data_IF_557409662056
#
_entry.id   IF_557409662056
#
_cell.length_a   1.000
_cell.length_b   1.000
_cell.length_c   1.000
_cell.angle_alpha   90.00
_cell.angle_beta   90.00
_cell.angle_gamma   90.00
#
_symmetry.space_group_name_H-M   'P 1'
#
loop_
_entity.id
_entity.type
_entity.pdbx_description
1 polymer ?
#
# COMPACT_ATOMS: atom_id res chain seq x y z
N UNK A 1 1.19 -7.24 -33.90
CA UNK A 1 0.56 -6.59 -34.18
C UNK A 1 1.59 -5.08 -34.90
N UNK A 2 2.70 -5.26 -34.77
CA UNK A 2 3.75 -4.19 -34.83
C UNK A 2 5.05 -4.54 -34.54
N UNK A 3 6.35 -4.22 -35.35
CA UNK A 3 7.55 -4.51 -35.19
C UNK A 3 8.43 -3.01 -35.34
N UNK A 4 9.43 -3.01 -34.00
CA UNK A 4 10.15 -1.78 -34.09
C UNK A 4 11.29 -2.13 -33.89
N UNK A 5 12.29 -1.63 -34.63
CA UNK A 5 13.85 -1.43 -34.29
C UNK A 5 14.30 -0.34 -33.60
N UNK A 6 14.62 -0.09 -32.09
CA UNK A 6 14.79 0.67 -31.50
C UNK A 6 16.56 1.36 -32.05
N UNK A 7 16.47 2.83 -31.82
CA UNK A 7 17.54 3.15 -31.94
C UNK A 7 19.29 2.31 -31.10
N UNK A 8 18.94 1.67 -30.58
CA UNK A 8 20.19 0.60 -30.18
C UNK A 8 20.69 -0.34 -31.04
N UNK A 9 19.15 -0.40 -31.78
CA UNK A 9 19.34 -1.80 -32.60
C UNK A 9 18.53 -3.23 -32.07
N UNK A 10 17.94 -2.99 -31.17
CA UNK A 10 16.75 -4.14 -30.50
C UNK A 10 15.81 -3.86 -31.38
N UNK A 11 15.33 -5.68 -31.49
CA UNK A 11 14.00 -5.58 -32.33
C UNK A 11 13.08 -5.98 -31.60
N UNK A 12 11.96 -5.31 -31.18
CA UNK A 12 10.91 -5.04 -31.04
C UNK A 12 9.30 -5.78 -31.27
N UNK A 13 8.69 -6.37 -30.92
CA UNK A 13 7.60 -7.11 -31.22
C UNK A 13 6.23 -6.62 -30.44
N UNK A 14 5.65 -6.67 -30.79
CA UNK A 14 3.87 -6.01 -30.41
C UNK A 14 3.05 -7.44 -30.56
N UNK A 15 2.35 -7.89 -29.51
CA UNK A 15 1.74 -9.02 -29.80
C UNK A 15 0.00 -8.92 -29.51
N UNK A 16 -0.55 -9.52 -30.02
CA UNK A 16 -1.90 -9.53 -29.68
C UNK A 16 -2.25 -10.35 -28.55
N UNK A 17 -1.77 -10.37 -27.56
CA UNK A 17 -2.00 -10.95 -26.18
C UNK A 17 -1.41 -11.48 -25.47
N UNK A 18 0.58 -11.73 -25.82
CA UNK A 18 1.69 -11.73 -25.52
C UNK A 18 2.21 -11.14 -25.14
N UNK A 19 1.92 -9.78 -24.88
CA UNK A 19 2.88 -8.53 -24.58
C UNK A 19 3.67 -7.90 -25.75
N UNK A 20 4.73 -7.09 -25.12
CA UNK A 20 5.85 -6.92 -25.74
C UNK A 20 6.76 -7.46 -25.69
N UNK A 21 7.49 -8.16 -26.78
CA UNK A 21 8.97 -9.08 -27.08
C UNK A 21 9.76 -8.84 -27.35
N UNK A 22 11.01 -8.76 -26.70
CA UNK A 22 12.07 -8.49 -27.26
C UNK A 22 12.83 -9.66 -27.77
N UNK A 23 13.59 -9.68 -29.40
CA UNK A 23 13.41 -10.92 -30.07
C UNK A 23 15.40 -10.52 -29.60
N UNK A 24 15.94 -11.69 -29.57
CA UNK A 24 17.27 -11.51 -29.54
C UNK A 24 18.43 -12.25 -30.50
N UNK A 25 19.04 -11.97 -31.75
CA UNK A 25 19.03 -12.48 -33.17
C UNK A 25 20.16 -13.46 -33.35
N UNK A 26 21.35 -13.75 -31.87
CA UNK A 26 22.12 -14.23 -31.53
C UNK A 26 21.59 -15.60 -30.92
N UNK A 27 20.68 -15.44 -30.14
CA UNK A 27 20.04 -16.61 -29.19
C UNK A 27 19.17 -17.50 -30.47
N UNK A 28 18.14 -16.52 -31.21
CA UNK A 28 16.93 -16.99 -32.04
C UNK A 28 16.07 -17.25 -30.84
N UNK A 29 16.03 -16.23 -29.70
CA UNK A 29 15.02 -16.80 -29.06
C UNK A 29 14.25 -15.05 -28.30
N UNK A 30 12.59 -15.13 -27.87
CA UNK A 30 12.13 -13.90 -27.59
C UNK A 30 12.01 -13.63 -25.91
N UNK A 31 12.57 -12.44 -25.01
CA UNK A 31 12.24 -11.92 -23.68
C UNK A 31 10.92 -11.50 -23.70
N UNK A 32 9.73 -11.86 -23.31
CA UNK A 32 8.35 -11.27 -23.17
C UNK A 32 7.88 -10.54 -21.99
N UNK A 33 7.68 -9.32 -21.95
CA UNK A 33 7.01 -8.97 -21.30
C UNK A 33 5.60 -8.43 -21.00
N UNK A 34 4.82 -8.88 -20.15
CA UNK A 34 3.51 -8.84 -20.08
C UNK A 34 3.03 -8.19 -19.02
N UNK A 35 1.89 -7.64 -18.55
CA UNK A 35 0.87 -7.54 -17.24
C UNK A 35 1.33 -7.75 -16.07
N UNK A 36 2.18 -8.74 -15.70
CA UNK A 36 3.01 -9.34 -14.73
C UNK A 36 4.48 -8.28 -14.32
N UNK A 37 4.68 -8.06 -15.94
CA UNK A 37 5.90 -6.95 -15.75
C UNK A 37 6.00 -5.38 -15.25
N UNK A 38 4.50 -5.25 -15.28
CA UNK A 38 3.95 -3.85 -15.58
C UNK A 38 3.04 -3.31 -16.62
N UNK A 39 2.91 -3.56 -17.81
CA UNK A 39 2.17 -3.54 -18.91
C UNK A 39 0.82 -2.99 -18.25
N UNK A 40 -0.11 -2.54 -18.85
CA UNK A 40 -1.25 -2.43 -18.76
C UNK A 40 -2.30 -3.23 -19.01
N UNK A 41 -1.85 -4.02 -20.56
CA UNK A 41 -2.53 -5.07 -20.82
C UNK A 41 -1.51 -5.42 -22.14
N UNK A 42 -1.57 -7.37 -22.11
CA UNK A 42 -1.13 -7.89 -23.17
C UNK A 42 -1.61 -7.64 -24.66
N UNK A 43 -2.57 -6.78 -24.81
CA UNK A 43 -2.37 -6.62 -26.14
C UNK A 43 -1.90 -5.28 -26.60
N UNK A 44 -0.71 -4.77 -27.37
CA UNK A 44 0.06 -4.25 -27.65
C UNK A 44 -0.28 -3.64 -29.34
N UNK A 45 -0.24 -2.26 -29.62
CA UNK A 45 -1.73 -1.85 -30.89
C UNK A 45 -0.74 -1.24 -31.73
N UNK A 46 0.03 -0.40 -31.00
CA UNK A 46 1.38 0.03 -31.71
C UNK A 46 2.51 0.42 -30.83
N UNK A 47 3.86 1.01 -31.64
CA UNK A 47 4.80 0.86 -30.39
C UNK A 47 5.58 2.60 -31.54
N UNK A 48 5.70 3.53 -30.58
CA UNK A 48 7.10 4.63 -31.29
C UNK A 48 7.98 5.22 -29.92
N UNK A 49 8.84 5.32 -30.36
CA UNK A 49 10.45 5.57 -29.79
C UNK A 49 10.43 6.72 -29.60
N UNK A 50 10.19 7.67 -28.29
CA UNK A 50 10.84 8.97 -28.05
C UNK A 50 12.22 9.54 -28.33
N UNK A 51 12.70 10.81 -27.92
CA UNK A 51 13.61 10.45 -28.21
C UNK A 51 15.30 10.95 -27.07
N UNK A 52 14.35 10.27 -26.21
CA UNK A 52 14.68 9.54 -24.53
C UNK A 52 14.93 8.13 -24.79
N UNK A 53 14.80 7.34 -26.09
CA UNK A 53 14.86 5.97 -26.14
C UNK A 53 13.61 4.95 -25.29
N UNK A 54 12.70 5.66 -24.96
CA UNK A 54 11.26 5.29 -24.26
C UNK A 54 10.40 4.64 -25.30
N UNK A 55 10.01 3.33 -25.21
CA UNK A 55 8.93 3.26 -26.20
C UNK A 55 7.87 3.32 -25.62
N UNK A 56 6.50 3.80 -26.41
CA UNK A 56 5.43 4.26 -26.18
C UNK A 56 4.87 3.33 -26.94
N UNK A 57 3.80 2.92 -25.99
CA UNK A 57 3.04 1.00 -26.16
C UNK A 57 1.24 1.55 -26.63
N UNK A 58 0.90 1.74 -27.62
CA UNK A 58 -0.67 1.93 -27.58
C UNK A 58 -1.22 0.46 -27.17
N UNK A 59 -1.98 0.05 -26.63
CA UNK A 59 -3.08 -1.12 -25.96
C UNK A 59 -4.39 -0.45 -25.92
N UNK A 60 -4.68 -1.73 -25.34
CA UNK A 60 -6.45 -1.86 -25.49
C UNK A 60 -7.09 -1.83 -23.86
N UNK A 61 -6.10 -0.74 -23.41
CA UNK A 61 -6.29 -0.43 -21.54
C UNK A 61 -5.10 0.87 -21.73
N UNK A 62 -4.68 1.45 -22.60
CA UNK A 62 -4.18 2.66 -21.96
C UNK A 62 -3.04 2.86 -22.91
N UNK A 63 -1.91 4.00 -22.60
CA UNK A 63 -0.79 4.29 -23.26
C UNK A 63 0.19 3.75 -22.11
N UNK A 64 1.42 2.87 -22.39
CA UNK A 64 2.35 2.76 -21.66
C UNK A 64 3.73 2.96 -22.17
N UNK A 65 4.52 3.85 -21.43
CA UNK A 65 5.55 4.09 -21.53
C UNK A 65 7.03 3.28 -20.99
N UNK A 66 7.18 2.86 -21.90
CA UNK A 66 8.40 1.99 -21.39
C UNK A 66 9.82 2.43 -21.37
N UNK A 67 10.54 2.07 -20.35
CA UNK A 67 11.83 2.34 -20.29
C UNK A 67 12.78 1.11 -20.55
N UNK A 68 13.55 1.02 -21.95
CA UNK A 68 14.28 -0.25 -21.88
C UNK A 68 15.60 -0.34 -20.84
N UNK A 69 16.07 1.30 -20.24
CA UNK A 69 17.10 0.42 -19.49
C UNK A 69 17.38 0.08 -18.70
N UNK A 70 15.81 0.26 -17.76
CA UNK A 70 15.69 0.29 -16.75
C UNK A 70 14.81 -0.99 -16.35
N UNK A 71 13.57 -1.30 -17.39
CA UNK A 71 13.16 -2.02 -17.22
C UNK A 71 11.94 -1.87 -16.60
N UNK A 72 11.77 -0.46 -16.63
CA UNK A 72 10.12 0.57 -15.95
C UNK A 72 9.03 0.50 -17.12
N UNK A 73 7.71 0.38 -16.35
CA UNK A 73 6.49 0.79 -16.81
C UNK A 73 5.98 2.19 -16.59
N UNK A 74 5.48 3.06 -17.14
CA UNK A 74 4.61 3.77 -17.14
C UNK A 74 3.54 4.25 -17.50
N UNK A 75 2.22 3.59 -16.94
CA UNK A 75 0.89 3.38 -17.29
C UNK A 75 -0.04 4.72 -17.75
N UNK A 76 -0.65 5.06 -19.00
CA UNK A 76 -1.38 6.72 -18.46
C UNK A 76 -2.96 5.54 -18.98
N UNK A 77 -3.59 6.48 -18.58
CA UNK A 77 -5.33 6.19 -19.01
C UNK A 77 -6.43 7.73 -19.06
N UNK A 78 -7.31 7.16 -18.94
CA UNK A 78 -8.68 8.45 -19.59
C UNK A 78 -8.70 9.61 -18.24
N UNK A 79 -8.41 9.40 -17.27
CA UNK A 79 -7.75 10.03 -16.24
C UNK A 79 -6.35 10.69 -16.33
N UNK A 80 -5.55 10.83 -17.11
CA UNK A 80 -4.18 11.73 -17.46
C UNK A 80 -4.84 12.09 -18.79
N UNK A 81 -6.04 12.32 -19.43
CA UNK A 81 -6.24 13.08 -20.18
C UNK A 81 -6.20 12.24 -21.80
N UNK A 82 -6.53 10.64 -22.17
CA UNK A 82 -6.36 10.01 -22.38
C UNK A 82 -8.15 10.09 -23.73
N UNK A 83 -8.18 9.96 -24.74
CA UNK A 83 -9.30 10.50 -25.41
C UNK A 83 -10.18 8.75 -25.27
N UNK A 84 -9.70 7.46 -24.86
CA UNK A 84 -10.78 6.18 -24.20
C UNK A 84 -9.04 5.40 -23.73
N UNK A 85 -9.63 4.17 -23.36
CA UNK A 85 -8.54 3.48 -22.64
C UNK A 85 -8.10 2.48 -23.37
N UNK A 86 -9.09 2.19 -25.35
CA UNK A 86 -9.08 1.47 -26.19
C UNK A 86 -8.30 2.38 -27.38
N UNK A 87 -7.40 1.74 -28.07
CA UNK A 87 -6.71 2.39 -29.36
C UNK A 87 -7.24 1.52 -30.23
N UNK A 88 -6.49 1.58 -31.01
CA UNK A 88 -6.56 1.01 -32.52
C UNK A 88 -5.32 0.40 -33.52
N UNK A 89 -5.15 -0.44 -33.56
CA UNK A 89 -4.35 -1.04 -34.39
C UNK A 89 -4.02 -0.47 -35.73
N UNK A 90 -2.87 0.25 -35.80
CA UNK A 90 -1.82 0.45 -36.80
C UNK A 90 -2.23 2.17 -36.96
N UNK A 91 -3.34 2.98 -35.75
CA UNK A 91 -3.57 3.57 -35.27
C UNK A 91 -2.57 4.91 -34.87
N UNK A 92 -1.09 5.02 -35.20
CA UNK A 92 -0.29 5.51 -34.77
C UNK A 92 0.86 6.14 -35.49
N UNK A 93 1.69 7.12 -34.98
CA UNK A 93 2.46 8.10 -36.08
C UNK A 93 3.41 9.07 -34.92
N UNK A 94 4.36 9.48 -35.59
CA UNK A 94 5.42 10.26 -34.66
C UNK A 94 5.32 11.63 -36.41
N UNK A 95 5.55 12.56 -35.89
CA UNK A 95 5.73 14.10 -36.61
C UNK A 95 7.17 14.20 -36.80
N UNK A 96 7.55 14.89 -37.72
CA UNK A 96 9.57 15.21 -37.67
C UNK A 96 9.67 16.28 -36.83
N UNK A 97 8.74 16.67 -36.05
CA UNK A 97 8.76 17.89 -34.82
C UNK A 97 9.06 16.40 -33.59
N UNK A 98 8.65 15.36 -33.60
CA UNK A 98 8.45 13.86 -32.56
C UNK A 98 7.22 13.85 -31.70
N UNK A 99 6.36 15.04 -32.05
CA UNK A 99 4.84 14.38 -32.05
C UNK A 99 4.52 13.90 -32.27
N UNK A 100 4.06 12.76 -30.97
CA UNK A 100 3.29 11.21 -31.42
C UNK A 100 2.00 11.55 -31.53
N UNK A 101 1.54 10.87 -32.22
CA UNK A 101 -0.45 10.63 -32.19
C UNK A 101 -0.54 9.82 -31.79
N UNK A 102 -1.22 8.90 -31.56
CA UNK A 102 -2.33 7.81 -31.47
C UNK A 102 -3.73 7.60 -31.29
N UNK A 103 -4.34 6.99 -32.27
CA UNK A 103 -5.63 6.99 -32.59
C UNK A 103 -6.31 6.31 -31.95
N UNK A 104 -7.73 6.00 -31.64
CA UNK A 104 -8.35 5.33 -30.61
C UNK A 104 -9.92 5.19 -31.16
N UNK A 105 -11.02 4.32 -30.26
CA UNK A 105 -12.15 4.52 -31.00
C UNK A 105 -13.09 5.70 -30.34
N UNK A 106 -12.31 6.65 -29.37
CA UNK A 106 -13.42 8.31 -29.39
C UNK A 106 -12.69 9.08 -29.92
N UNK A 107 -11.04 9.02 -30.78
CA UNK A 107 -10.62 10.05 -31.35
C UNK A 107 -8.69 9.81 -31.47
N UNK A 108 -8.31 10.53 -30.87
CA UNK A 108 -6.93 10.10 -31.23
C UNK A 108 -6.18 11.64 -29.89
N UNK A 109 -5.20 10.88 -29.20
CA UNK A 109 -4.15 11.70 -28.07
C UNK A 109 -3.08 12.27 -28.96
N UNK A 110 -2.96 13.51 -29.36
CA UNK A 110 -1.42 14.06 -29.87
C UNK A 110 -0.99 14.40 -28.99
N UNK A 111 0.74 14.43 -28.69
CA UNK A 111 1.40 15.00 -27.54
C UNK A 111 3.42 15.16 -27.99
N UNK A 112 4.04 15.74 -27.43
CA UNK A 112 5.23 15.87 -27.30
C UNK A 112 5.78 14.79 -26.12
N UNK A 113 6.64 13.44 -26.30
CA UNK A 113 6.80 13.25 -24.56
C UNK A 113 7.82 13.98 -24.13
N UNK A 114 8.20 15.53 -24.42
CA UNK A 114 8.89 15.63 -23.76
C UNK A 114 8.37 16.84 -22.85
N UNK A 115 7.25 17.07 -23.12
CA UNK A 115 5.86 17.89 -22.13
C UNK A 115 5.40 17.18 -21.11
N UNK A 116 5.43 15.76 -21.37
CA UNK A 116 5.15 14.66 -20.08
C UNK A 116 5.48 14.82 -18.82
N UNK A 117 5.11 15.47 -18.00
CA UNK A 117 5.88 15.91 -16.68
C UNK A 117 5.40 15.11 -15.72
N UNK A 118 6.57 14.03 -14.73
CA UNK A 118 5.92 13.75 -13.57
C UNK A 118 5.06 14.45 -12.60
N UNK A 119 4.23 14.39 -11.52
CA UNK A 119 4.02 14.98 -10.80
C UNK A 119 4.98 15.62 -9.40
N UNK A 120 5.79 15.91 -9.08
CA UNK A 120 6.57 16.36 -8.11
C UNK A 120 6.38 16.29 -6.32
N UNK A 121 4.64 16.82 -6.59
CA UNK A 121 4.18 16.38 -5.12
C UNK A 121 3.76 15.23 -4.78
N UNK A 122 4.49 15.33 -3.38
CA UNK A 122 4.44 14.74 -2.23
C UNK A 122 2.94 14.61 -1.40
N UNK A 123 1.97 14.51 -1.60
CA UNK A 123 1.63 15.34 -1.03
C UNK A 123 1.49 14.43 1.23
N UNK A 124 1.24 15.22 1.87
CA UNK A 124 0.86 14.63 3.25
C UNK A 124 0.22 13.46 3.64
N UNK A 125 0.51 12.55 4.01
CA UNK A 125 -0.99 11.26 4.26
C UNK A 125 -1.22 11.86 5.92
N UNK A 126 -2.58 11.48 6.13
CA UNK A 126 -2.56 11.89 7.44
C UNK A 126 -3.80 10.86 7.67
N UNK A 127 -3.80 10.08 9.52
CA UNK A 127 -4.53 9.58 9.62
C UNK A 127 -6.33 10.13 10.09
N UNK A 128 -7.50 9.64 9.38
CA UNK A 128 -8.79 9.94 9.12
C UNK A 128 -9.64 9.25 10.20
N UNK A 129 -9.31 8.02 10.47
CA UNK A 129 -10.15 7.33 11.67
C UNK A 129 -9.33 6.59 12.70
N UNK A 130 -9.60 6.13 13.75
CA UNK A 130 -9.10 5.53 14.76
C UNK A 130 -9.96 4.42 15.66
N UNK A 131 -10.05 3.25 15.46
CA UNK A 131 -11.25 2.69 16.27
C UNK A 131 -11.05 1.64 16.70
N UNK A 132 -11.37 1.41 18.16
CA UNK A 132 -11.47 0.33 19.11
C UNK A 132 -12.60 -0.66 18.85
N UNK A 133 -12.54 -1.56 18.63
CA UNK A 133 -13.79 -2.64 18.40
C UNK A 133 -14.99 -2.14 17.94
N UNK A 134 -14.94 -1.36 16.50
CA UNK A 134 -15.51 -0.40 15.63
C UNK A 134 -16.49 1.21 16.47
N UNK A 135 -15.77 0.96 17.68
CA UNK A 135 -15.87 2.32 18.34
C UNK A 135 -14.40 3.49 18.15
N UNK A 136 -14.94 4.55 17.67
CA UNK A 136 -13.96 5.94 17.67
C UNK A 136 -13.35 6.29 18.95
N UNK A 137 -11.73 6.23 19.24
CA UNK A 137 -11.13 6.19 20.13
C UNK A 137 -11.12 8.43 19.93
N UNK A 138 -11.75 8.67 21.64
CA UNK A 138 -11.61 9.71 21.29
C UNK A 138 -12.74 10.57 20.57
N UNK A 139 -14.28 10.51 21.04
CA UNK A 139 -14.74 11.28 19.86
C UNK A 139 -15.20 12.71 20.33
N UNK A 140 -14.85 13.29 18.61
CA UNK A 140 -14.82 14.85 18.77
C UNK A 140 -13.17 15.83 19.20
N UNK A 141 -12.37 14.97 19.32
CA UNK A 141 -10.92 15.34 18.88
C UNK A 141 -10.21 15.29 17.49
N UNK A 142 -9.80 15.96 16.65
CA UNK A 142 -9.31 15.76 15.53
C UNK A 142 -8.61 14.77 15.62
N UNK A 143 -8.40 13.70 15.15
CA UNK A 143 -7.46 12.57 15.05
C UNK A 143 -6.00 13.37 14.70
N UNK A 144 -5.83 14.04 13.74
CA UNK A 144 -4.53 14.60 13.45
C UNK A 144 -3.61 15.08 14.55
N UNK A 145 -4.59 15.76 15.37
CA UNK A 145 -4.17 16.27 16.73
C UNK A 145 -3.68 15.33 18.10
N UNK A 146 -4.27 13.94 18.00
CA UNK A 146 -3.53 13.06 18.63
C UNK A 146 -2.38 12.75 18.36
N UNK A 147 -1.39 13.28 18.84
CA UNK A 147 0.08 12.20 19.25
C UNK A 147 -0.21 11.10 19.95
N UNK A 148 -0.59 10.67 21.05
CA UNK A 148 -1.27 9.28 21.63
C UNK A 148 -2.67 9.19 21.87
N UNK A 149 -2.55 7.67 21.62
CA UNK A 149 -4.03 6.75 21.57
C UNK A 149 -3.91 5.81 23.22
N UNK A 150 -4.96 5.55 23.63
CA UNK A 150 -4.95 4.68 24.87
C UNK A 150 -5.93 3.29 24.81
N UNK A 151 -5.77 2.29 24.29
CA UNK A 151 -6.81 1.21 23.96
C UNK A 151 -6.65 0.83 25.32
N UNK A 152 -8.01 0.10 25.72
CA UNK A 152 -8.46 -0.42 26.86
C UNK A 152 -8.50 -1.90 26.36
N UNK A 153 -8.23 -2.62 27.23
CA UNK A 153 -8.94 -4.21 27.52
C UNK A 153 -10.35 -4.32 27.52
N UNK A 154 -10.96 -5.21 26.99
CA UNK A 154 -10.59 -6.70 25.99
C UNK A 154 -10.91 -6.37 24.80
N UNK A 155 -11.30 -4.99 24.32
CA UNK A 155 -11.43 -4.85 22.62
C UNK A 155 -10.03 -4.85 22.40
N UNK A 156 -9.76 -5.92 21.58
CA UNK A 156 -8.47 -6.02 20.98
C UNK A 156 -8.57 -6.29 19.43
N UNK A 157 -9.33 -5.36 18.58
CA UNK A 157 -9.38 -5.19 17.37
C UNK A 157 -9.16 -3.61 17.60
N UNK A 158 -8.14 -3.10 16.65
CA UNK A 158 -7.93 -1.93 16.28
C UNK A 158 -7.91 -1.33 14.58
N UNK A 159 -8.62 -0.39 13.89
CA UNK A 159 -8.67 -0.03 12.94
C UNK A 159 -8.34 1.39 12.54
N UNK A 160 -7.55 1.76 11.73
CA UNK A 160 -6.74 3.01 11.00
C UNK A 160 -7.23 3.16 10.16
N UNK A 161 -7.77 4.19 9.58
CA UNK A 161 -7.93 4.99 8.50
C UNK A 161 -7.12 6.07 8.15
N UNK A 162 -6.93 6.27 6.92
CA UNK A 162 -5.77 7.43 6.14
C UNK A 162 -6.19 7.55 5.07
N UNK A 163 -5.90 8.89 4.68
CA UNK A 163 -6.13 9.39 3.34
C UNK A 163 -4.44 10.19 2.81
N UNK A 164 -4.25 10.48 1.63
CA UNK A 164 -2.89 11.38 1.09
C UNK A 164 -3.45 12.58 0.72
N UNK A 165 -3.55 13.63 0.85
CA UNK A 165 -4.22 14.89 0.80
C UNK A 165 -3.47 15.20 -0.70
N UNK A 166 -3.68 14.23 -1.25
CA UNK A 166 -3.67 14.48 -3.05
C UNK A 166 -4.85 14.73 -3.79
N UNK A 167 -5.26 15.76 -4.32
CA UNK A 167 -6.11 15.82 -5.55
C UNK A 167 -6.54 15.07 -6.77
N UNK A 168 -4.49 15.29 -7.24
CA UNK A 168 -4.36 14.89 -8.28
C UNK A 168 -4.51 12.86 -8.50
N UNK A 169 -5.86 12.77 -8.95
CA UNK A 169 -5.66 11.27 -9.48
C UNK A 169 -5.60 10.50 -8.19
N UNK A 170 -6.54 10.68 -7.57
CA UNK A 170 -6.41 10.35 -5.59
C UNK A 170 -6.20 8.45 -5.71
N UNK A 171 -7.39 7.78 -6.57
CA UNK A 171 -7.55 6.50 -7.19
C UNK A 171 -6.01 5.81 -7.34
N UNK A 172 -4.85 6.26 -7.76
CA UNK A 172 -3.66 5.95 -7.95
C UNK A 172 -2.70 6.00 -7.10
N UNK A 173 -2.84 6.57 -6.10
CA UNK A 173 -2.48 6.81 -4.55
C UNK A 173 -2.17 5.61 -3.95
N UNK A 174 -0.80 4.85 -3.79
CA UNK A 174 -0.64 3.54 -3.22
C UNK A 174 -0.32 4.03 -1.59
N UNK A 175 -0.66 2.86 -0.45
CA UNK A 175 -0.24 3.38 0.73
C UNK A 175 0.48 1.86 1.21
N UNK A 176 1.12 2.35 2.23
CA UNK A 176 2.39 1.54 3.14
C UNK A 176 1.86 1.49 4.82
N UNK A 177 1.91 0.76 5.45
CA UNK A 177 1.47 0.91 7.18
C UNK A 177 2.98 0.10 7.39
N UNK A 178 2.95 0.35 8.82
CA UNK A 178 3.49 -0.49 9.81
C UNK A 178 3.73 0.40 11.00
N UNK A 179 3.18 -1.21 12.45
CA UNK A 179 3.05 -0.82 13.75
C UNK A 179 4.41 -1.56 14.01
N UNK A 180 5.41 -0.69 14.31
CA UNK A 180 6.50 -0.47 15.35
C UNK A 180 5.74 -1.26 17.07
N UNK A 181 7.24 -2.01 16.89
CA UNK A 181 6.72 -3.38 17.93
C UNK A 181 5.93 -4.40 17.52
N UNK A 182 5.47 -4.60 16.84
CA UNK A 182 4.79 -5.77 16.02
C UNK A 182 5.08 -6.19 14.64
N UNK A 183 5.29 -5.07 13.94
CA UNK A 183 5.41 -5.53 12.34
C UNK A 183 7.48 -5.62 11.87
N UNK A 184 7.78 -6.67 11.47
CA UNK A 184 9.16 -6.11 10.87
C UNK A 184 9.46 -5.42 9.71
N UNK A 185 8.66 -5.47 9.40
CA UNK A 185 8.79 -4.43 7.55
C UNK A 185 7.18 -3.35 7.27
N UNK A 186 7.54 -3.05 6.49
CA UNK A 186 6.29 -2.01 5.58
C UNK A 186 5.42 -3.21 4.76
N UNK A 187 3.77 -2.67 5.62
CA UNK A 187 3.02 -3.82 4.68
C UNK A 187 2.37 -2.71 3.55
N UNK A 188 2.52 -3.12 2.21
CA UNK A 188 2.25 -2.34 0.72
C UNK A 188 0.86 -2.56 0.57
N UNK A 189 -0.02 -2.03 0.76
CA UNK A 189 -1.53 -2.31 0.04
C UNK A 189 -2.59 -1.80 -0.54
N UNK A 190 -0.96 -1.27 -1.41
CA UNK A 190 -2.02 -0.35 -2.75
C UNK A 190 -2.88 0.65 -2.71
N UNK A 191 -3.94 0.46 -3.01
CA UNK A 191 -5.08 1.82 -2.90
C UNK A 191 -5.98 1.52 -1.46
N UNK A 192 -5.50 0.83 -1.13
CA UNK A 192 -6.09 0.36 0.31
C UNK A 192 -5.81 1.74 1.16
N UNK A 193 -6.84 2.43 1.74
CA UNK A 193 -7.23 3.37 3.25
C UNK A 193 -7.01 2.58 4.20
N UNK A 194 -7.25 1.97 4.79
CA UNK A 194 -7.25 0.61 6.02
C UNK A 194 -6.14 -0.08 6.26
N UNK A 195 -5.83 -0.41 7.72
CA UNK A 195 -5.23 -0.79 8.16
C UNK A 195 -6.26 -1.37 9.64
N UNK A 196 -6.09 -2.97 9.54
CA UNK A 196 -6.53 -3.30 10.71
C UNK A 196 -5.09 -4.68 11.56
N UNK A 197 -5.55 -3.90 13.09
CA UNK A 197 -4.79 -5.09 14.03
C UNK A 197 -5.17 -5.86 14.81
N UNK A 198 -4.93 -7.17 14.98
CA UNK A 198 -5.94 -7.83 16.13
C UNK A 198 -4.67 -8.68 17.30
N UNK A 199 -5.65 -8.91 17.88
CA UNK A 199 -4.67 -9.29 19.07
C UNK A 199 -3.26 -8.86 19.83
N UNK A 200 -3.03 -8.01 19.54
CA UNK A 200 -2.24 -7.11 20.34
C UNK A 200 -1.75 -7.75 21.47
N UNK A 201 -0.42 -7.76 22.35
CA UNK A 201 0.06 -7.63 23.61
C UNK A 201 -0.02 -6.14 24.07
N UNK A 202 -0.26 -6.04 25.66
CA UNK A 202 -0.17 -5.10 26.45
C UNK A 202 1.20 -4.68 26.36
N UNK A 203 1.25 -3.16 25.89
CA UNK A 203 2.69 -2.40 25.17
C UNK A 203 2.62 -1.41 24.48
N UNK A 204 3.55 -0.87 23.95
CA UNK A 204 3.70 0.57 23.38
C UNK A 204 3.97 0.54 22.34
N UNK A 205 2.77 0.80 21.14
CA UNK A 205 3.49 0.77 19.71
C UNK A 205 3.73 1.83 18.90
N UNK A 206 4.08 2.11 17.77
CA UNK A 206 4.07 3.27 16.51
C UNK A 206 2.94 2.77 15.24
N UNK A 207 2.11 3.19 15.76
CA UNK A 207 1.83 3.19 14.10
C UNK A 207 2.01 3.90 13.42
N UNK A 208 2.80 3.54 12.24
CA UNK A 208 3.05 4.39 10.83
C UNK A 208 2.41 4.18 9.44
N UNK A 209 2.42 5.31 9.01
CA UNK A 209 1.57 5.22 7.60
C UNK A 209 2.59 6.33 6.24
N UNK A 210 2.61 5.76 5.20
CA UNK A 210 3.03 6.62 4.05
C UNK A 210 2.48 6.46 2.79
N UNK A 211 2.16 7.12 1.77
CA UNK A 211 1.88 7.39 0.68
C UNK A 211 2.60 7.12 -0.59
N UNK A 212 2.58 6.63 -1.75
CA UNK A 212 2.90 7.34 -2.83
C UNK A 212 2.07 8.58 -3.60
N UNK A 213 2.37 9.27 -4.33
CA UNK A 213 1.59 9.89 -4.93
C UNK A 213 0.99 9.14 -6.92
N UNK A 214 0.59 10.01 -7.15
CA UNK A 214 -0.24 9.28 -8.49
C UNK A 214 0.95 8.41 -9.43
N UNK A 215 2.09 9.15 -9.69
CA UNK A 215 3.08 8.26 -10.51
C UNK A 215 4.09 7.35 -9.61
N UNK A 216 3.54 7.05 -8.49
CA UNK A 216 4.24 6.36 -7.53
C UNK A 216 5.85 6.45 -6.86
N UNK A 217 5.99 8.32 -7.03
CA UNK A 217 6.91 8.57 -5.98
C UNK A 217 6.24 8.17 -4.52
N UNK A 218 7.11 7.64 -3.63
CA UNK A 218 6.69 7.63 -2.30
C UNK A 218 7.13 8.53 -1.30
N UNK A 219 6.41 9.03 -0.43
CA UNK A 219 6.91 10.10 0.27
C UNK A 219 7.43 9.85 1.61
N UNK A 220 8.54 10.13 2.14
CA UNK A 220 9.52 9.85 2.94
C UNK A 220 9.37 10.22 4.19
N UNK A 221 8.42 11.05 4.71
CA UNK A 221 7.89 11.56 5.93
C UNK A 221 6.40 10.76 6.15
N UNK A 222 6.31 9.89 6.86
CA UNK A 222 5.14 8.95 7.24
C UNK A 222 4.16 9.88 8.47
N UNK A 223 2.70 9.84 8.71
CA UNK A 223 2.13 10.29 9.76
C UNK A 223 2.69 9.20 10.42
N UNK A 224 2.52 9.56 11.69
CA UNK A 224 2.48 8.97 12.94
C UNK A 224 1.90 8.98 14.34
N UNK A 225 1.35 7.66 14.89
CA UNK A 225 0.74 8.22 16.00
C UNK A 225 1.24 6.72 17.38
N UNK A 226 1.59 7.24 18.38
CA UNK A 226 1.71 6.17 19.27
C UNK A 226 0.56 5.71 20.22
N UNK A 227 0.51 4.23 20.17
CA UNK A 227 -0.69 3.33 20.42
C UNK A 227 0.09 2.66 22.42
N UNK A 228 -0.93 2.88 23.20
CA UNK A 228 -0.88 2.14 24.39
C UNK A 228 -1.76 1.34 24.38
N UNK A 229 -1.56 0.18 24.40
CA UNK A 229 -2.17 -0.94 25.20
C UNK A 229 -2.41 -1.61 26.23
N UNK A 230 -2.96 -1.13 26.96
CA UNK A 230 -3.66 -1.46 28.65
C UNK A 230 -3.85 -2.39 29.02
N UNK A 231 -2.79 -3.33 30.13
CA UNK A 231 -2.94 -4.64 30.24
C UNK A 231 -4.34 -4.78 30.88
N UNK A 232 -5.53 -5.90 30.71
CA UNK A 232 -6.43 -6.47 31.36
C UNK A 232 -6.05 -6.10 33.48
N UNK A 233 -7.05 -6.19 33.88
CA UNK A 233 -6.64 -5.98 35.55
C UNK A 233 -6.17 -6.80 35.99
N UNK A 234 -6.44 -8.23 35.71
CA UNK A 234 -6.21 -9.70 36.16
C UNK A 234 -4.69 -9.41 36.00
N UNK A 235 -3.87 -9.21 34.88
CA UNK A 235 -2.66 -9.25 35.06
C UNK A 235 -2.19 -7.86 35.15
N UNK A 236 -2.25 -6.73 35.78
CA UNK A 236 -1.61 -5.93 36.60
C UNK A 236 -0.67 -6.68 38.05
N UNK A 237 -0.02 -6.27 38.24
CA UNK A 237 0.58 -6.40 39.77
C UNK A 237 0.01 -6.22 40.69
N UNK A 238 -0.88 -5.18 40.86
CA UNK A 238 -1.95 -5.24 41.66
C UNK A 238 -2.85 -6.47 42.05
N UNK A 239 -3.64 -7.04 41.23
CA UNK A 239 -4.27 -7.74 41.12
C UNK A 239 -3.64 -9.22 41.70
N UNK A 240 -2.46 -9.77 41.07
CA UNK A 240 -1.26 -10.85 41.41
C UNK A 240 -1.21 -10.32 43.07
N UNK A 241 -0.75 -9.51 43.30
CA UNK A 241 -0.54 -9.25 45.33
C UNK A 241 -1.65 -9.45 45.86
N UNK A 242 -3.07 -8.88 45.59
CA UNK A 242 -4.76 -8.42 46.00
C UNK A 242 -4.53 -10.34 46.29
N UNK A 243 -4.32 -11.34 45.32
CA UNK A 243 -4.87 -12.34 44.28
C UNK A 243 -4.06 -13.19 45.97
N UNK A 244 -2.83 -13.31 46.26
CA UNK A 244 -1.96 -13.80 46.92
C UNK A 244 -1.99 -13.74 48.46
N UNK A 245 -2.23 -12.40 48.69
CA UNK A 245 -2.94 -11.81 50.29
C UNK A 245 -4.39 -12.77 50.45
N UNK A 246 -4.94 -12.85 49.35
CA UNK A 246 -6.30 -13.48 49.73
C UNK A 246 -6.25 -14.57 49.85
N UNK A 247 -5.06 -15.70 49.19
CA UNK A 247 -4.97 -17.04 49.06
C UNK A 247 -4.26 -17.06 50.20
N UNK A 248 -3.59 -16.51 50.99
CA UNK A 248 -2.54 -16.78 52.29
C UNK A 248 -3.26 -16.57 53.53
N UNK A 249 -4.98 -15.55 53.55
CA UNK A 249 -5.68 -15.26 54.52
C UNK A 249 -6.43 -16.81 55.22
N UNK A 250 -6.76 -17.14 53.47
CA UNK A 250 -7.80 -18.67 53.07
C UNK A 250 -7.08 -19.59 54.10
N UNK A 251 -5.46 -19.77 53.39
CA UNK A 251 -4.69 -20.56 53.89
C UNK A 251 -4.58 -20.59 55.74
N UNK A 252 -4.37 -19.27 56.03
CA UNK A 252 -4.25 -18.89 57.50
C UNK A 252 -5.43 -19.47 58.54
N UNK A 253 -6.66 -19.15 58.09
CA UNK A 253 -8.14 -19.54 58.62
C UNK A 253 -8.48 -20.95 58.97
N UNK A 254 -7.52 -22.12 57.37
CA UNK A 254 -7.89 -23.24 57.29
C UNK A 254 -6.79 -23.63 58.65
N UNK A 255 -5.68 -23.56 58.82
CA UNK A 255 -5.02 -24.05 59.65
C UNK A 255 -5.43 -23.87 61.27
N UNK A 256 -5.78 -22.48 61.36
CA UNK A 256 -6.41 -21.77 62.54
C UNK A 256 -7.80 -22.70 62.94
N UNK A 257 -8.29 -23.31 62.02
CA UNK A 257 -10.07 -23.87 61.78
C UNK A 257 -9.14 -25.64 62.15
N UNK A 258 -8.23 -25.95 61.60
CA UNK A 258 -7.79 -27.27 62.20
C UNK A 258 -6.56 -27.81 63.39
N UNK A 259 -6.30 -26.44 63.93
CA UNK A 259 -5.51 -26.26 64.64
C UNK A 259 -6.81 -26.23 66.41
N UNK A 260 -7.79 -25.80 66.03
CA UNK A 260 -8.69 -25.73 67.03
C UNK A 260 -9.70 -26.86 67.30
N UNK A 261 -9.62 -27.46 65.98
CA UNK A 261 -10.49 -28.99 66.07
C UNK A 261 -9.88 -29.58 66.66
N UNK A 262 -8.34 -29.90 66.24
CA UNK A 262 -7.30 -30.92 67.24
C UNK A 262 -7.54 -30.42 68.73
N UNK A 263 -7.32 -28.80 69.27
CA UNK A 263 -7.50 -28.96 70.95
C UNK A 263 -8.51 -29.35 71.23
N UNK A 264 -9.58 -29.38 70.50
CA UNK A 264 -11.14 -29.76 70.74
C UNK A 264 -11.34 -31.42 71.14
N UNK A 265 -10.76 -32.36 70.21
CA UNK A 265 -9.76 -33.84 70.33
C UNK A 265 -9.62 -33.83 71.49
N UNK A 266 -8.41 -33.37 72.09
CA UNK A 266 -7.69 -33.40 72.37
C UNK A 266 -8.40 -33.46 74.27
N UNK A 267 -9.30 -32.36 74.29
CA UNK A 267 -9.98 -32.47 75.39
C UNK A 267 -11.02 -33.06 76.05
N UNK A 268 -11.71 -34.36 75.16
CA UNK A 268 -12.69 -34.93 75.19
C UNK A 268 -11.61 -36.44 75.59
#
# INVERSE_FOLDING_TARGET
TSIHQDRSGRLWVATDGGGLDLFDPAAETFTHLTDKDGLPSNIILGILEDAQSNLWLSTNDGLSRFNPEDGTFKNYDTGDGLQDSEFMIGAYRQSASGEMFFGGVNGFNAFHPADIQDNPYLAPVVLTSLTQGGVAIEPGTAIENLAKATFRWPSNFFEFEFAALSYSQPQKNQYAYMLEGFDKEWNYVGPNRSATYTNLDPGSYVFKVRSSNNNGIWNDHPASIEMVVTPPFTKTVGFRILLLLSISTIIYFIVVFILRREKLKNQL
#
